data_IF_641365294072
#
_entry.id   IF_641365294072
#
_cell.length_a   1.000
_cell.length_b   1.000
_cell.length_c   1.000
_cell.angle_alpha   90.00
_cell.angle_beta   90.00
_cell.angle_gamma   90.00
#
_symmetry.space_group_name_H-M   'P 1'
#
loop_
_entity.id
_entity.type
_entity.pdbx_description
1 polymer ?
#
# COMPACT_ATOMS: atom_id res chain seq x y z
N UNK A 1 50.88 35.20 -29.21
CA UNK A 1 52.73 35.85 -28.71
C UNK A 1 52.21 35.35 -26.76
N UNK A 2 53.45 34.47 -26.73
CA UNK A 2 53.70 33.55 -25.96
C UNK A 2 54.56 34.35 -24.86
N UNK A 3 54.18 33.40 -23.51
CA UNK A 3 55.30 32.67 -22.37
C UNK A 3 55.06 31.46 -21.43
N UNK A 4 55.08 30.32 -21.72
CA UNK A 4 55.97 30.21 -21.05
C UNK A 4 55.60 29.42 -19.50
N UNK A 5 54.56 28.70 -19.01
CA UNK A 5 55.53 27.29 -18.45
C UNK A 5 56.16 27.18 -17.47
N UNK A 6 55.60 26.38 -16.06
CA UNK A 6 56.67 25.39 -15.75
C UNK A 6 55.68 24.44 -14.91
N UNK A 7 56.38 23.42 -15.15
CA UNK A 7 56.43 22.21 -14.34
C UNK A 7 55.27 21.80 -13.84
N UNK A 8 54.39 20.39 -13.44
CA UNK A 8 54.50 19.13 -13.47
C UNK A 8 55.53 18.40 -12.83
N UNK A 9 54.40 17.23 -11.95
CA UNK A 9 55.08 15.63 -11.31
C UNK A 9 55.23 15.84 -9.70
N UNK A 10 54.67 15.38 -9.00
CA UNK A 10 54.55 14.81 -7.94
C UNK A 10 53.72 13.61 -7.79
N UNK A 11 53.12 12.90 -8.17
CA UNK A 11 52.61 11.57 -7.82
C UNK A 11 53.35 10.48 -6.81
N UNK A 12 52.67 10.31 -5.80
CA UNK A 12 52.72 8.59 -5.01
C UNK A 12 53.43 9.44 -3.60
N UNK A 13 52.90 8.97 -2.77
CA UNK A 13 53.15 8.11 -1.45
C UNK A 13 52.61 9.12 -0.47
N UNK A 14 50.87 8.86 0.02
CA UNK A 14 50.76 8.69 1.45
C UNK A 14 49.54 7.99 1.57
N UNK A 15 49.56 6.97 1.08
CA UNK A 15 49.79 5.28 2.19
C UNK A 15 50.20 4.87 3.08
N UNK A 16 49.80 4.77 4.23
CA UNK A 16 49.87 4.27 5.79
C UNK A 16 51.19 5.02 6.34
N UNK A 17 50.08 5.27 7.59
CA UNK A 17 50.31 5.25 9.11
C UNK A 17 49.10 5.37 10.18
N UNK A 18 48.33 4.29 10.58
CA UNK A 18 47.66 5.08 11.75
C UNK A 18 47.79 3.19 12.24
N UNK A 19 48.77 3.13 12.58
CA UNK A 19 48.81 1.31 13.75
C UNK A 19 47.91 1.80 14.97
N UNK A 20 46.91 0.76 14.66
CA UNK A 20 46.39 0.42 15.69
C UNK A 20 47.28 -0.59 16.88
N UNK A 21 46.75 0.37 18.04
CA UNK A 21 47.36 -0.96 19.53
C UNK A 21 46.20 -0.88 20.21
N UNK A 22 45.60 -1.91 19.98
CA UNK A 22 44.52 -2.42 21.46
C UNK A 22 44.80 -3.87 21.35
N UNK A 23 45.75 -4.43 22.16
CA UNK A 23 45.46 -6.12 22.70
C UNK A 23 44.59 -5.58 23.79
N UNK A 24 43.13 -6.00 24.26
CA UNK A 24 43.00 -6.57 25.30
C UNK A 24 42.04 -7.82 25.01
N UNK A 25 42.82 -8.92 25.70
CA UNK A 25 41.46 -10.11 25.86
C UNK A 25 40.25 -10.42 26.50
N UNK A 26 39.76 -10.60 26.24
CA UNK A 26 38.33 -11.94 27.23
C UNK A 26 37.57 -11.62 25.87
N UNK A 27 36.74 -12.74 25.27
CA UNK A 27 36.32 -14.34 26.24
C UNK A 27 35.16 -14.41 26.64
N UNK A 28 34.00 -14.46 25.58
CA UNK A 28 33.02 -15.18 25.98
C UNK A 28 32.48 -16.39 25.27
N UNK A 29 32.92 -17.05 25.10
CA UNK A 29 31.40 -18.27 24.13
C UNK A 29 30.20 -18.42 24.49
N UNK A 30 29.53 -18.65 23.10
CA UNK A 30 28.12 -19.09 23.42
C UNK A 30 28.15 -20.67 23.96
N UNK A 31 27.20 -21.23 24.63
CA UNK A 31 27.72 -22.53 24.39
C UNK A 31 26.10 -22.91 23.67
N UNK A 32 26.78 -23.84 22.38
CA UNK A 32 25.59 -24.95 21.87
C UNK A 32 25.86 -26.04 22.59
N UNK A 33 24.35 -26.34 22.94
CA UNK A 33 24.43 -27.41 23.97
C UNK A 33 24.07 -28.28 22.57
N UNK A 34 24.84 -29.86 22.43
CA UNK A 34 23.94 -30.68 21.68
C UNK A 34 24.50 -32.13 22.56
N UNK A 35 23.10 -32.74 22.59
CA UNK A 35 22.94 -34.00 22.69
C UNK A 35 24.53 -34.53 23.99
N UNK A 36 23.61 -35.34 25.07
CA UNK A 36 23.94 -36.85 25.88
C UNK A 36 22.75 -37.71 25.68
N UNK A 37 22.28 -38.26 24.91
CA UNK A 37 20.83 -39.44 25.13
C UNK A 37 21.85 -40.15 25.59
N UNK A 38 21.64 -40.60 26.83
CA UNK A 38 21.98 -42.28 27.31
C UNK A 38 20.30 -42.82 27.09
N UNK A 39 20.75 -43.95 26.49
CA UNK A 39 19.15 -44.88 25.99
C UNK A 39 18.79 -45.52 27.54
N UNK A 40 17.33 -44.94 28.67
CA UNK A 40 16.46 -45.84 29.48
C UNK A 40 15.43 -46.27 28.53
N UNK A 41 15.63 -47.61 28.85
CA UNK A 41 14.60 -48.63 27.82
C UNK A 41 13.36 -47.88 28.89
N UNK A 42 12.05 -48.33 28.20
CA UNK A 42 10.66 -48.10 28.17
C UNK A 42 10.18 -48.87 27.86
N UNK A 43 10.17 -50.12 28.08
CA UNK A 43 8.76 -51.64 28.28
C UNK A 43 9.10 -51.12 30.02
N UNK A 44 7.95 -50.35 29.88
CA UNK A 44 6.98 -50.29 31.78
C UNK A 44 6.09 -48.89 31.20
N UNK A 45 4.74 -49.15 30.57
CA UNK A 45 3.94 -48.41 31.30
C UNK A 45 3.25 -47.11 31.12
N UNK A 46 2.80 -47.34 29.56
CA UNK A 46 1.56 -47.47 29.13
C UNK A 46 0.68 -47.27 30.21
N UNK A 47 0.60 -46.76 31.06
CA UNK A 47 -0.86 -46.61 31.49
C UNK A 47 -1.32 -44.70 32.33
N UNK A 48 -1.56 -43.79 31.66
CA UNK A 48 -2.28 -42.60 32.33
C UNK A 48 -1.44 -41.05 31.82
N UNK A 49 -1.75 -41.06 30.73
CA UNK A 49 -2.29 -39.63 30.01
C UNK A 49 -2.93 -39.86 28.91
N UNK A 50 -4.09 -40.14 29.19
CA UNK A 50 -5.17 -40.15 28.02
C UNK A 50 -6.04 -39.60 28.05
N UNK A 51 -6.45 -38.18 29.09
CA UNK A 51 -7.76 -37.79 29.39
C UNK A 51 -7.68 -35.97 29.02
N UNK A 52 -6.50 -35.59 28.68
CA UNK A 52 -6.30 -34.21 28.54
C UNK A 52 -5.59 -33.64 27.73
N UNK A 53 -6.37 -34.04 26.45
CA UNK A 53 -5.64 -33.07 25.14
C UNK A 53 -7.04 -32.48 24.12
N UNK A 54 -8.35 -32.20 25.21
CA UNK A 54 -9.33 -31.38 24.49
C UNK A 54 -9.50 -30.17 24.80
N UNK A 55 -8.53 -29.58 25.38
CA UNK A 55 -9.03 -28.01 25.78
C UNK A 55 -8.19 -26.83 24.15
N UNK A 56 -9.09 -27.57 23.38
CA UNK A 56 -8.61 -26.47 22.27
C UNK A 56 -9.42 -25.10 22.73
N UNK A 57 -7.85 -24.57 22.69
CA UNK A 57 -8.02 -22.97 22.94
C UNK A 57 -8.35 -22.42 21.78
N UNK A 58 -9.86 -21.71 22.08
CA UNK A 58 -10.30 -21.33 21.13
C UNK A 58 -9.49 -20.19 20.55
N UNK A 59 -8.31 -19.81 19.57
CA UNK A 59 -7.77 -19.36 19.01
C UNK A 59 -8.96 -18.80 18.12
N UNK A 60 -9.47 -17.08 18.72
CA UNK A 60 -10.16 -15.83 17.87
C UNK A 60 -9.03 -15.69 16.72
N UNK A 61 -9.31 -16.52 16.26
CA UNK A 61 -8.60 -16.00 14.62
C UNK A 61 -9.46 -14.62 14.18
N UNK A 62 -8.44 -13.35 14.25
CA UNK A 62 -8.94 -12.10 13.78
C UNK A 62 -9.55 -12.34 12.34
N UNK A 63 -10.67 -12.26 12.31
CA UNK A 63 -10.98 -12.20 10.68
C UNK A 63 -10.62 -10.73 9.90
N UNK A 64 -9.91 -11.33 8.99
CA UNK A 64 -9.07 -10.35 7.81
C UNK A 64 -10.09 -9.98 7.28
N UNK A 65 -10.19 -8.85 6.19
CA UNK A 65 -10.44 -8.67 5.33
C UNK A 65 -9.75 -8.33 3.59
N UNK A 66 -9.74 -9.54 2.98
CA UNK A 66 -8.54 -9.60 1.72
C UNK A 66 -8.74 -8.15 0.93
N UNK A 67 -7.90 -7.67 0.43
CA UNK A 67 -8.44 -6.67 -0.42
C UNK A 67 -7.35 -6.81 -1.41
N UNK A 68 -7.45 -6.72 -3.01
CA UNK A 68 -6.57 -6.67 -3.93
C UNK A 68 -6.61 -5.36 -4.51
N UNK A 69 -5.63 -5.10 -4.54
CA UNK A 69 -5.52 -3.93 -5.42
C UNK A 69 -4.68 -4.33 -6.60
N UNK A 70 -5.14 -4.18 -7.94
CA UNK A 70 -4.79 -4.23 -9.03
C UNK A 70 -4.24 -2.63 -10.17
N UNK A 71 -3.47 -2.48 -10.14
CA UNK A 71 -2.52 -1.12 -10.70
C UNK A 71 -2.28 -1.83 -12.25
N UNK A 72 -3.09 -1.26 -13.45
CA UNK A 72 -3.14 -1.18 -14.83
C UNK A 72 -2.33 0.00 -15.27
N UNK A 73 -1.46 -0.67 -16.26
CA UNK A 73 -0.72 0.70 -17.15
C UNK A 73 -1.36 0.79 -18.41
N UNK A 74 -1.81 1.48 -18.86
CA UNK A 74 -2.72 1.68 -20.52
C UNK A 74 -1.63 3.02 -21.45
N UNK A 75 -1.81 2.81 -22.65
CA UNK A 75 -1.68 4.13 -23.20
C UNK A 75 -2.29 4.97 -22.93
N UNK A 76 -2.42 6.39 -23.59
CA UNK A 76 -3.25 7.62 -23.84
C UNK A 76 -4.43 7.49 -24.72
N UNK A 77 -3.81 6.44 -25.79
CA UNK A 77 -4.97 6.53 -26.41
C UNK A 77 -5.75 5.34 -26.92
N UNK A 78 -5.54 4.26 -25.73
CA UNK A 78 -6.15 3.08 -25.78
C UNK A 78 -7.30 3.50 -25.54
N UNK A 79 -8.23 3.49 -26.60
CA UNK A 79 -9.70 3.60 -25.90
C UNK A 79 -10.70 2.91 -25.54
N UNK A 80 -9.98 1.42 -25.51
CA UNK A 80 -10.94 0.40 -24.92
C UNK A 80 -10.84 0.23 -23.40
N UNK A 81 -9.55 0.84 -23.04
CA UNK A 81 -9.41 1.30 -20.98
C UNK A 81 -9.20 2.40 -21.11
N UNK A 82 -9.46 3.59 -21.84
CA UNK A 82 -9.96 5.05 -22.23
C UNK A 82 -11.73 4.84 -21.53
N UNK A 83 -12.28 5.89 -22.70
CA UNK A 83 -13.23 6.32 -22.94
C UNK A 83 -14.51 4.66 -22.92
N UNK A 84 -14.25 3.75 -23.51
CA UNK A 84 -15.39 2.30 -23.60
C UNK A 84 -15.24 1.86 -21.86
N UNK A 85 -14.07 1.69 -21.64
CA UNK A 85 -14.60 1.65 -20.19
C UNK A 85 -15.06 2.38 -19.03
N UNK A 86 -15.49 3.63 -19.49
CA UNK A 86 -16.08 4.28 -18.63
C UNK A 86 -17.36 4.55 -19.17
N UNK A 87 -17.94 3.95 -20.24
CA UNK A 87 -19.52 3.49 -20.71
C UNK A 87 -20.25 2.16 -19.57
N UNK A 88 -19.32 1.61 -18.92
CA UNK A 88 -19.34 0.23 -18.08
C UNK A 88 -19.06 0.85 -16.68
N UNK A 89 -18.25 1.47 -16.25
CA UNK A 89 -18.11 1.79 -14.86
C UNK A 89 -19.55 2.75 -14.25
N UNK A 90 -20.00 2.39 -13.18
CA UNK A 90 -21.26 3.15 -12.54
C UNK A 90 -20.41 4.17 -11.74
N UNK A 91 -20.39 5.28 -12.27
CA UNK A 91 -20.00 6.56 -11.59
C UNK A 91 -21.16 6.51 -10.78
N UNK A 92 -22.36 6.88 -10.82
CA UNK A 92 -23.23 7.32 -9.68
C UNK A 92 -23.30 6.53 -8.76
N UNK A 93 -22.76 5.68 -8.34
CA UNK A 93 -22.52 5.39 -7.40
C UNK A 93 -21.91 5.90 -5.89
N UNK A 94 -21.02 7.04 -6.45
CA UNK A 94 -20.10 8.74 -6.12
C UNK A 94 -21.48 9.28 -5.86
N UNK A 95 -21.71 10.11 -4.49
CA UNK A 95 -22.62 11.36 -4.82
C UNK A 95 -21.76 12.66 -5.60
N UNK A 96 -22.74 13.17 -6.44
CA UNK A 96 -22.36 13.93 -7.28
C UNK A 96 -21.19 15.24 -6.76
N UNK A 97 -21.59 15.65 -5.06
CA UNK A 97 -20.55 16.61 -5.36
C UNK A 97 -19.24 16.17 -5.18
N UNK A 98 -19.38 14.76 -4.53
CA UNK A 98 -17.57 14.54 -4.52
C UNK A 98 -17.18 13.94 -5.91
N UNK A 99 -18.05 13.59 -7.12
CA UNK A 99 -17.48 13.27 -8.35
C UNK A 99 -17.41 14.75 -8.96
N UNK A 100 -17.79 15.81 -8.81
CA UNK A 100 -17.39 16.97 -8.91
C UNK A 100 -16.04 17.47 -8.97
N UNK A 101 -15.95 17.25 -7.18
CA UNK A 101 -14.19 17.98 -6.87
C UNK A 101 -13.52 16.51 -7.06
N UNK A 102 -13.46 15.19 -7.05
CA UNK A 102 -12.75 14.06 -7.32
C UNK A 102 -12.17 14.76 -9.40
N UNK A 103 -12.98 15.13 -10.16
CA UNK A 103 -12.97 15.31 -11.67
C UNK A 103 -12.09 17.05 -11.88
N UNK A 104 -12.57 17.91 -10.74
CA UNK A 104 -11.76 19.14 -10.54
C UNK A 104 -10.33 18.90 -9.95
N UNK A 105 -10.05 17.74 -9.36
CA UNK A 105 -8.86 17.68 -9.22
C UNK A 105 -7.92 16.26 -9.89
N UNK A 106 -8.50 16.26 -11.53
CA UNK A 106 -8.14 15.13 -12.04
C UNK A 106 -8.47 13.98 -11.83
N UNK A 107 -9.33 13.28 -10.86
CA UNK A 107 -9.54 11.82 -10.17
C UNK A 107 -10.83 11.76 -11.02
N UNK A 108 -10.93 10.47 -12.00
CA UNK A 108 -12.53 10.08 -12.20
C UNK A 108 -12.57 8.49 -10.98
N UNK A 109 -13.19 8.05 -10.71
CA UNK A 109 -13.67 6.76 -10.06
C UNK A 109 -15.39 6.69 -10.03
N UNK A 110 -15.44 5.05 -10.20
CA UNK A 110 -16.44 4.58 -9.99
C UNK A 110 -16.43 3.03 -9.57
N UNK A 111 -17.98 2.25 -9.82
CA UNK A 111 -17.92 0.92 -9.63
C UNK A 111 -18.36 0.51 -10.59
N UNK A 112 -17.93 -0.89 -10.74
CA UNK A 112 -17.64 -2.27 -11.80
C UNK A 112 -18.81 -2.87 -10.62
N UNK A 113 -20.31 -3.29 -11.27
CA UNK A 113 -21.07 -4.29 -10.71
C UNK A 113 -20.79 -5.68 -11.05
N UNK A 114 -20.65 -7.26 -10.45
CA UNK A 114 -20.88 -7.87 -10.94
C UNK A 114 -19.26 -8.65 -11.95
N UNK A 115 -19.92 -8.74 -13.00
CA UNK A 115 -18.25 -9.48 -13.50
C UNK A 115 -17.33 -8.54 -14.29
N UNK A 116 -15.84 -8.63 -14.11
CA UNK A 116 -14.86 -7.05 -14.73
C UNK A 116 -15.30 -7.57 -16.41
N UNK A 117 -15.04 -6.46 -16.92
CA UNK A 117 -15.25 -6.19 -18.43
C UNK A 117 -14.25 -7.12 -18.95
N UNK A 118 -14.62 -8.04 -20.09
CA UNK A 118 -13.30 -8.69 -20.91
C UNK A 118 -11.93 -7.77 -21.12
N UNK A 119 -12.26 -6.57 -21.83
CA UNK A 119 -10.86 -5.24 -21.40
C UNK A 119 -10.18 -5.45 -20.07
N UNK A 120 -10.95 -5.36 -19.13
CA UNK A 120 -9.87 -5.39 -17.81
C UNK A 120 -9.31 -7.00 -17.42
N UNK A 121 -10.33 -7.80 -17.59
CA UNK A 121 -10.16 -9.27 -17.43
C UNK A 121 -8.85 -9.68 -18.04
N UNK A 122 -8.72 -9.74 -19.16
CA UNK A 122 -7.35 -9.81 -20.40
C UNK A 122 -6.55 -9.20 -19.82
N UNK A 123 -6.49 -7.92 -18.91
CA UNK A 123 -5.13 -7.39 -18.91
C UNK A 123 -4.70 -7.84 -17.47
N UNK A 124 -5.84 -8.40 -16.59
CA UNK A 124 -5.18 -8.35 -15.13
C UNK A 124 -5.14 -10.31 -15.32
N UNK A 125 -5.29 -10.76 -16.16
CA UNK A 125 -5.23 -12.30 -16.42
C UNK A 125 -3.68 -12.49 -17.06
N UNK A 126 -3.06 -11.56 -17.76
CA UNK A 126 -1.88 -10.73 -17.83
C UNK A 126 -0.90 -10.40 -16.87
N UNK A 127 -0.83 -11.49 -15.82
CA UNK A 127 0.71 -11.48 -14.82
C UNK A 127 1.39 -11.53 -15.22
N UNK A 128 3.19 -11.08 -15.26
CA UNK A 128 3.87 -11.51 -15.21
C UNK A 128 3.92 -12.37 -13.65
N UNK A 129 4.59 -13.39 -13.95
CA UNK A 129 4.52 -13.82 -12.53
C UNK A 129 5.70 -13.47 -11.76
N UNK A 130 4.70 -13.29 -10.36
CA UNK A 130 5.19 -12.69 -9.29
C UNK A 130 5.22 -13.98 -8.08
N UNK A 131 6.87 -14.61 -8.42
CA UNK A 131 7.20 -16.01 -7.73
C UNK A 131 8.74 -15.40 -7.70
N UNK A 132 8.99 -15.44 -6.15
CA UNK A 132 10.02 -15.07 -5.38
C UNK A 132 10.73 -13.76 -5.33
N UNK A 133 10.82 -12.80 -4.59
CA UNK A 133 12.05 -12.37 -3.60
C UNK A 133 12.38 -10.97 -3.69
N UNK A 134 11.17 -10.09 -5.22
CA UNK A 134 11.76 -8.77 -5.16
C UNK A 134 11.17 -7.93 -3.90
N UNK A 135 11.88 -6.84 -3.29
CA UNK A 135 11.34 -5.73 -2.60
C UNK A 135 10.38 -4.78 -3.49
N UNK A 136 9.12 -5.29 -2.31
CA UNK A 136 8.11 -4.05 -3.03
C UNK A 136 8.36 -2.60 -3.48
N UNK A 137 9.32 -2.00 -3.26
CA UNK A 137 9.93 -0.87 -4.22
C UNK A 137 11.39 -0.85 -4.88
N UNK A 138 11.55 -1.96 -5.55
CA UNK A 138 12.37 -2.47 -6.82
C UNK A 138 11.51 -1.30 -7.62
N UNK A 139 12.58 -0.79 -8.18
CA UNK A 139 12.85 -0.15 -9.88
C UNK A 139 11.59 -1.09 -11.14
N UNK A 140 12.20 -1.95 -10.79
CA UNK A 140 11.91 -3.21 -11.73
C UNK A 140 10.25 -3.67 -11.62
N UNK A 141 9.64 -3.66 -10.68
CA UNK A 141 8.10 -3.56 -9.49
C UNK A 141 7.81 -2.67 -10.22
N UNK A 142 8.43 -1.06 -10.31
CA UNK A 142 7.81 -0.10 -11.31
C UNK A 142 7.82 0.21 -12.43
N UNK A 143 8.19 -1.13 -13.37
CA UNK A 143 8.00 -1.13 -14.65
C UNK A 143 6.86 -1.84 -15.13
N UNK A 144 6.44 -2.41 -14.46
CA UNK A 144 4.93 -3.33 -15.28
C UNK A 144 4.24 -2.82 -15.19
N UNK A 145 3.38 -3.59 -16.54
CA UNK A 145 1.89 -3.39 -16.69
C UNK A 145 1.01 -3.08 -16.32
N UNK A 146 1.22 -4.36 -15.26
CA UNK A 146 0.36 -5.07 -14.24
C UNK A 146 1.09 -5.23 -13.03
N UNK A 147 0.80 -4.82 -12.11
CA UNK A 147 1.54 -5.06 -10.40
C UNK A 147 -0.48 -5.16 -9.93
N UNK A 148 -0.34 -6.54 -9.29
CA UNK A 148 -1.60 -7.05 -8.32
C UNK A 148 -0.67 -7.06 -6.86
N UNK A 149 -1.67 -6.43 -5.70
CA UNK A 149 -1.08 -6.72 -4.22
C UNK A 149 -2.22 -6.60 -3.60
N UNK A 150 -2.15 -7.74 -2.94
CA UNK A 150 -3.33 -8.44 -1.78
C UNK A 150 -2.80 -8.30 -0.51
N UNK A 151 -3.57 -7.36 -0.04
CA UNK A 151 -3.26 -6.95 1.98
C UNK A 151 -4.28 -7.76 2.16
N UNK A 152 -4.21 -8.36 3.59
CA UNK A 152 -5.01 -9.04 4.33
C UNK A 152 -5.10 -7.27 5.90
N UNK A 153 -6.09 -6.93 5.44
CA UNK A 153 -6.34 -5.72 6.87
C UNK A 153 -7.43 -6.31 7.91
N UNK A 154 -7.29 -5.93 8.83
CA UNK A 154 -8.28 -6.05 10.13
C UNK A 154 -9.34 -4.99 10.14
N UNK A 155 -10.47 -5.30 10.09
CA UNK A 155 -12.16 -4.70 9.92
C UNK A 155 -11.38 -3.18 11.07
N UNK A 156 -12.19 -1.91 9.52
CA UNK A 156 -11.53 -0.45 10.74
C UNK A 156 -9.90 -0.36 10.53
N UNK A 157 -8.86 -1.26 10.60
CA UNK A 157 -7.89 -0.76 10.27
C UNK A 157 -7.53 0.11 9.02
N UNK A 158 -6.62 1.02 9.36
CA UNK A 158 -5.77 1.79 8.09
C UNK A 158 -4.82 0.80 7.62
N UNK A 159 -4.89 1.09 6.21
CA UNK A 159 -3.33 0.44 5.55
C UNK A 159 -3.28 1.80 4.05
N UNK A 160 -1.49 1.74 4.15
CA UNK A 160 -1.20 2.67 3.60
C UNK A 160 -1.20 1.78 1.72
N UNK A 161 -1.18 2.43 0.34
CA UNK A 161 -0.94 1.44 -0.47
C UNK A 161 -0.53 2.64 -1.28
N UNK A 162 0.76 2.23 -1.87
CA UNK A 162 1.81 3.52 -2.42
C UNK A 162 1.12 3.42 -3.61
N UNK A 163 0.74 4.71 -4.30
CA UNK A 163 0.58 4.78 -6.02
C UNK A 163 1.60 5.02 -6.90
N UNK A 164 2.30 6.43 -6.08
CA UNK A 164 3.38 6.35 -7.09
C UNK A 164 4.57 6.65 -5.95
N UNK A 165 6.05 6.14 -6.68
CA UNK A 165 6.89 6.10 -5.17
C UNK A 165 7.58 7.31 -5.34
N UNK A 166 8.75 8.08 -4.34
CA UNK A 166 9.13 8.72 -3.31
C UNK A 166 9.87 9.46 -5.19
N UNK A 167 9.62 10.83 -5.37
CA UNK A 167 9.85 11.92 -5.99
C UNK A 167 10.85 12.53 -5.37
N UNK A 168 12.10 13.04 -5.90
CA UNK A 168 12.28 14.04 -5.35
C UNK A 168 11.53 15.58 -5.29
N UNK A 169 10.92 15.59 -6.13
CA UNK A 169 10.43 16.71 -5.62
C UNK A 169 8.51 16.56 -6.63
N UNK A 170 7.51 16.92 -6.09
CA UNK A 170 6.56 17.08 -6.48
C UNK A 170 5.72 17.95 -6.45
N UNK A 171 5.37 18.90 -7.42
CA UNK A 171 4.33 19.92 -7.67
C UNK A 171 3.00 19.76 -7.56
N UNK A 172 1.72 20.01 -7.23
CA UNK A 172 0.97 19.81 -6.90
C UNK A 172 -0.34 20.91 -7.08
N UNK A 173 -1.07 20.97 -7.71
CA UNK A 173 -2.26 22.24 -8.35
C UNK A 173 -3.73 21.59 -8.01
N UNK A 174 -3.64 21.74 -6.63
CA UNK A 174 -5.19 21.28 -5.87
C UNK A 174 -6.61 22.59 -6.30
N UNK A 175 -7.76 21.84 -7.05
CA UNK A 175 -9.08 23.07 -7.04
C UNK A 175 -9.56 22.70 -5.62
N UNK A 176 -9.97 23.77 -5.11
CA UNK A 176 -10.93 24.21 -4.07
C UNK A 176 -12.05 24.33 -4.47
N UNK A 177 -12.92 22.84 -4.82
CA UNK A 177 -14.16 22.66 -4.78
C UNK A 177 -15.15 23.32 -3.90
N UNK A 178 -14.83 23.24 -2.97
CA UNK A 178 -15.82 23.71 -1.48
C UNK A 178 -16.26 25.66 -2.02
N UNK A 179 -15.02 26.25 -2.37
CA UNK A 179 -15.38 27.68 -2.41
C UNK A 179 -16.22 28.22 -3.67
N UNK A 180 -16.99 28.83 -3.85
CA UNK A 180 -18.01 29.29 -5.14
C UNK A 180 -17.29 30.18 -5.95
N UNK A 181 -15.91 30.21 -5.80
CA UNK A 181 -15.38 30.94 -6.47
C UNK A 181 -13.95 29.58 -6.90
N UNK A 182 -14.08 29.31 -8.21
CA UNK A 182 -12.62 28.03 -8.82
C UNK A 182 -11.34 28.73 -8.18
N UNK A 183 -11.22 27.91 -6.88
CA UNK A 183 -9.52 28.56 -6.53
C UNK A 183 -8.84 27.62 -6.55
N UNK A 184 -7.47 27.74 -7.15
CA UNK A 184 -6.51 26.22 -7.27
C UNK A 184 -5.35 26.95 -6.78
N UNK A 185 -5.03 26.36 -5.72
CA UNK A 185 -3.83 26.25 -4.53
C UNK A 185 -3.11 25.41 -5.46
N UNK A 186 -1.08 26.00 -5.32
CA UNK A 186 -0.05 25.23 -6.02
C UNK A 186 0.60 24.71 -4.12
N UNK A 187 0.89 23.82 -4.62
CA UNK A 187 2.16 23.50 -3.39
C UNK A 187 3.39 22.51 -3.73
N UNK A 188 4.60 22.64 -3.45
CA UNK A 188 5.52 22.28 -4.11
C UNK A 188 5.77 20.73 -2.80
N UNK A 189 5.87 19.26 -2.46
CA UNK A 189 6.61 18.84 -1.65
C UNK A 189 7.75 17.96 -2.06
N UNK A 190 9.15 18.05 -1.22
CA UNK A 190 9.86 17.49 -1.45
C UNK A 190 10.10 16.17 -0.73
N UNK A 191 10.89 15.04 -0.81
CA UNK A 191 10.98 13.65 -0.78
C UNK A 191 9.53 13.31 -0.77
N UNK A 192 8.88 13.17 -2.20
CA UNK A 192 7.15 13.37 -1.69
C UNK A 192 6.85 11.75 -2.43
N UNK A 193 5.91 10.95 -2.25
CA UNK A 193 5.27 10.16 -2.54
C UNK A 193 3.72 10.24 -2.38
N UNK A 194 2.68 9.72 -3.17
CA UNK A 194 1.36 9.63 -3.43
C UNK A 194 0.67 7.98 -2.78
N UNK A 195 0.02 8.20 -2.26
CA UNK A 195 -0.35 7.16 -1.35
C UNK A 195 -1.92 7.46 -1.64
N UNK A 196 -2.38 6.07 -1.34
CA UNK A 196 -3.71 6.49 -0.35
C UNK A 196 -4.11 5.75 0.83
N UNK A 197 -4.37 6.44 2.16
CA UNK A 197 -5.01 5.31 3.07
C UNK A 197 -6.20 4.58 2.98
N UNK A 198 -5.75 3.26 3.26
CA UNK A 198 -7.38 2.22 2.93
C UNK A 198 -7.81 1.68 4.60
N UNK A 199 -9.30 1.91 4.01
CA UNK A 199 -9.78 0.99 5.62
C UNK A 199 -10.72 0.49 5.29
N UNK A 200 -11.03 -0.86 5.26
CA UNK A 200 -12.75 -1.44 4.96
C UNK A 200 -12.67 -2.25 6.26
N UNK A 201 -14.22 -2.01 6.15
CA UNK A 201 -15.32 -2.65 7.00
C UNK A 201 -15.97 -3.58 7.19
N UNK A 202 -16.71 -4.89 7.19
CA UNK A 202 -17.05 -5.81 6.54
C UNK A 202 -18.90 -5.31 6.67
N UNK A 203 -19.38 -5.46 5.57
CA UNK A 203 -21.25 -4.94 5.31
C UNK A 203 -22.23 -6.30 5.85
N UNK A 204 -23.38 -6.37 6.07
CA UNK A 204 -24.64 -7.91 6.74
C UNK A 204 -24.31 -8.26 5.47
N UNK A 205 -24.64 -7.22 3.72
CA UNK A 205 -24.85 -7.82 2.76
C UNK A 205 -23.73 -8.79 2.09
N UNK A 206 -22.57 -9.00 2.81
CA UNK A 206 -21.56 -9.96 2.78
C UNK A 206 -20.08 -8.95 1.73
N UNK A 207 -20.69 -7.70 1.02
CA UNK A 207 -19.72 -6.51 1.15
C UNK A 207 -18.52 -6.23 1.59
N UNK A 208 -18.35 -4.76 1.71
CA UNK A 208 -17.70 -4.04 2.49
C UNK A 208 -17.80 -2.69 2.42
N UNK A 209 -17.89 -1.90 3.85
CA UNK A 209 -17.56 -0.42 3.46
C UNK A 209 -16.25 -0.12 3.02
N UNK A 210 -15.76 0.65 2.21
CA UNK A 210 -14.70 0.85 2.24
C UNK A 210 -13.99 2.20 2.04
N UNK A 211 -13.26 3.09 2.65
CA UNK A 211 -12.89 4.13 2.67
C UNK A 211 -11.11 4.40 2.22
N UNK A 212 -10.98 5.27 1.05
CA UNK A 212 -10.19 5.79 0.70
C UNK A 212 -9.65 6.88 0.52
N UNK A 213 -8.44 7.58 1.58
CA UNK A 213 -8.01 8.76 1.58
C UNK A 213 -7.06 8.93 0.93
N UNK A 214 -7.13 10.13 -0.10
CA UNK A 214 -5.67 10.53 -0.88
C UNK A 214 -4.65 11.28 -0.27
N UNK A 215 -3.24 10.93 0.18
CA UNK A 215 -2.59 11.77 0.97
C UNK A 215 -1.20 11.85 0.08
N UNK A 216 -0.38 12.60 0.18
CA UNK A 216 0.72 12.98 -0.05
C UNK A 216 1.77 13.10 1.55
N UNK A 217 2.81 11.86 1.07
CA UNK A 217 4.13 11.49 2.27
C UNK A 217 5.23 12.90 1.65
N UNK A 218 5.74 13.25 2.51
CA UNK A 218 6.77 14.06 2.39
C UNK A 218 7.65 14.54 3.71
N UNK A 219 8.77 15.35 2.69
CA UNK A 219 9.92 15.60 3.79
C UNK A 219 10.87 14.53 4.68
N UNK A 220 11.84 14.92 5.56
CA UNK A 220 12.08 13.83 6.34
C UNK A 220 11.92 13.01 7.07
N UNK A 221 12.33 12.27 7.32
CA UNK A 221 11.62 10.70 8.31
C UNK A 221 11.76 11.48 9.65
N UNK A 222 10.82 11.96 10.41
CA UNK A 222 10.67 12.35 11.67
C UNK A 222 10.33 11.32 12.36
N UNK A 223 10.50 11.88 13.74
CA UNK A 223 10.31 10.33 14.80
C UNK A 223 9.44 11.22 15.83
N UNK A 224 7.91 10.50 15.81
CA UNK A 224 6.87 11.13 16.73
C UNK A 224 6.64 10.39 17.84
N UNK A 225 6.34 10.67 18.87
CA UNK A 225 5.26 10.37 20.37
C UNK A 225 4.31 10.49 19.83
N UNK A 226 3.86 9.17 19.53
CA UNK A 226 2.11 9.04 19.71
C UNK A 226 1.20 8.30 20.79
N UNK A 227 0.73 9.14 21.80
CA UNK A 227 0.37 8.50 22.99
C UNK A 227 -1.04 7.88 22.33
N UNK A 228 -1.42 6.47 22.98
CA UNK A 228 -2.21 5.95 22.74
C UNK A 228 -2.56 4.83 23.80
N UNK A 229 -3.68 5.10 24.44
CA UNK A 229 -3.95 4.12 25.90
C UNK A 229 -3.38 4.34 27.10
N UNK A 230 -2.47 5.56 27.18
CA UNK A 230 -1.52 5.56 28.31
C UNK A 230 -0.19 5.35 28.16
N UNK A 231 0.01 4.54 26.69
CA UNK A 231 1.34 3.76 26.15
C UNK A 231 2.23 5.37 25.16
N UNK A 232 2.99 6.02 25.48
CA UNK A 232 4.08 6.27 24.22
C UNK A 232 4.40 5.28 23.11
N UNK A 233 3.91 5.53 22.28
CA UNK A 233 4.66 4.95 20.95
C UNK A 233 5.90 5.71 20.22
N UNK A 234 7.11 5.24 19.89
CA UNK A 234 7.73 5.99 19.10
C UNK A 234 7.00 5.66 17.41
N UNK A 235 6.77 6.45 16.53
CA UNK A 235 6.61 6.06 15.48
C UNK A 235 7.36 6.89 14.53
N UNK A 236 8.38 6.06 13.57
CA UNK A 236 9.13 7.24 12.59
C UNK A 236 8.29 7.54 11.56
N UNK A 237 7.94 8.25 10.92
CA UNK A 237 7.59 8.61 9.36
C UNK A 237 7.19 10.04 8.82
N UNK A 238 7.34 9.66 7.83
CA UNK A 238 7.57 11.03 6.73
C UNK A 238 6.47 12.34 7.38
N UNK A 239 6.02 13.18 7.06
CA UNK A 239 4.62 14.17 7.71
C UNK A 239 4.05 13.74 6.23
N UNK A 240 2.36 13.87 6.73
CA UNK A 240 1.43 13.06 5.57
C UNK A 240 0.44 14.95 5.55
N UNK A 241 0.54 15.42 4.25
CA UNK A 241 -0.68 16.25 3.70
C UNK A 241 -1.85 15.42 3.62
N UNK A 242 -2.89 15.15 3.74
CA UNK A 242 -4.32 14.26 4.09
C UNK A 242 -5.41 15.18 3.13
N UNK A 243 -5.76 15.16 2.18
CA UNK A 243 -6.60 15.48 0.73
C UNK A 243 -7.74 15.09 1.53
N UNK A 244 -8.71 15.37 2.79
CA UNK A 244 -9.96 14.95 3.24
C UNK A 244 -10.83 15.45 2.52
N UNK A 245 -10.47 16.29 1.59
CA UNK A 245 -11.79 16.71 1.01
C UNK A 245 -12.38 15.64 0.32
N UNK A 246 -11.14 14.83 -0.68
CA UNK A 246 -11.44 13.85 -1.63
C UNK A 246 -11.46 12.24 -1.30
N UNK A 247 -11.96 12.39 0.31
CA UNK A 247 -12.35 10.95 0.69
C UNK A 247 -13.22 10.33 -0.10
N UNK A 248 -13.21 8.86 -0.38
CA UNK A 248 -13.91 8.40 -0.91
C UNK A 248 -14.81 7.06 0.08
N UNK A 249 -15.82 7.47 0.59
CA UNK A 249 -16.46 6.44 1.23
C UNK A 249 -17.81 5.70 0.20
N UNK A 250 -17.69 4.19 0.50
CA UNK A 250 -18.73 3.96 -0.33
C UNK A 250 -18.80 2.24 -0.23
N UNK A 251 -19.77 1.45 0.06
CA UNK A 251 -20.52 0.87 0.21
C UNK A 251 -19.77 -0.06 -1.27
N UNK A 252 -18.91 -1.20 -1.09
CA UNK A 252 -18.91 -1.63 -2.47
C UNK A 252 -19.05 -3.26 -2.07
N UNK A 253 -20.14 -3.68 -2.86
CA UNK A 253 -20.90 -5.17 -2.96
C UNK A 253 -19.77 -6.28 -3.03
N UNK A 254 -19.97 -7.30 -2.49
CA UNK A 254 -19.10 -8.46 -2.66
C UNK A 254 -18.52 -9.01 -4.08
N UNK A 255 -19.03 -8.70 -5.11
CA UNK A 255 -18.77 -8.64 -6.84
C UNK A 255 -18.59 -7.54 -7.33
N UNK A 256 -18.55 -6.41 -6.37
CA UNK A 256 -18.02 -4.82 -6.99
C UNK A 256 -16.33 -4.71 -7.17
N UNK A 257 -15.82 -4.05 -7.96
CA UNK A 257 -14.90 -3.19 -8.33
C UNK A 257 -14.76 -2.21 -7.95
N UNK A 258 -14.13 -1.45 -6.77
CA UNK A 258 -14.04 0.07 -7.44
C UNK A 258 -12.86 0.71 -7.84
N UNK A 259 -13.21 1.28 -9.10
CA UNK A 259 -11.93 1.70 -10.51
C UNK A 259 -11.72 3.42 -10.07
N UNK A 260 -10.50 3.74 -10.16
CA UNK A 260 -9.97 4.74 -10.20
C UNK A 260 -8.73 5.32 -11.38
N UNK A 261 -8.69 6.75 -11.92
CA UNK A 261 -7.61 6.34 -12.45
C UNK A 261 -7.73 8.19 -12.51
N UNK A 262 -6.84 8.98 -13.61
CA UNK A 262 -6.67 10.44 -14.36
C UNK A 262 -8.00 10.41 -14.89
N UNK A 263 -8.31 11.77 -15.01
CA UNK A 263 -9.21 12.62 -16.28
C UNK A 263 -8.33 13.48 -16.70
N UNK A 264 -8.86 13.95 -17.89
CA UNK A 264 -8.19 14.58 -19.18
C UNK A 264 -6.49 14.72 -19.24
N UNK A 265 -5.86 15.72 -20.61
CA UNK A 265 -4.40 15.89 -20.42
C UNK A 265 -3.72 16.16 -19.20
N UNK A 266 -2.52 15.45 -19.40
CA UNK A 266 -1.31 15.61 -18.27
C UNK A 266 -1.60 17.22 -17.83
N UNK A 267 -1.56 17.39 -16.43
CA UNK A 267 -1.81 18.52 -15.90
C UNK A 267 -0.83 18.37 -14.20
N UNK A 268 -0.59 19.56 -13.29
CA UNK A 268 0.00 19.46 -12.02
C UNK A 268 -0.97 18.65 -11.53
N UNK A 269 -2.38 18.08 -11.44
CA UNK A 269 -3.24 17.94 -10.48
C UNK A 269 -2.94 16.72 -9.45
N UNK A 270 -3.92 16.24 -9.22
CA UNK A 270 -3.93 15.06 -8.01
C UNK A 270 -4.18 13.58 -9.17
N UNK A 271 -4.85 14.00 -9.61
CA UNK A 271 -4.70 12.44 -10.79
C UNK A 271 -3.90 12.48 -11.38
N UNK A 272 -2.94 13.23 -11.66
CA UNK A 272 -1.32 12.94 -12.67
C UNK A 272 -0.51 12.88 -11.24
N UNK A 273 -0.88 13.48 -10.25
CA UNK A 273 0.48 12.77 -9.30
C UNK A 273 0.22 11.06 -8.61
N UNK A 274 -1.08 10.83 -8.99
CA UNK A 274 -1.31 9.37 -8.42
C UNK A 274 -1.20 7.98 -9.48
N UNK A 275 -1.59 8.83 -10.64
CA UNK A 275 -2.24 8.10 -11.94
C UNK A 275 -1.40 8.01 -13.38
N UNK A 276 -0.54 9.09 -13.19
CA UNK A 276 0.47 9.20 -14.30
C UNK A 276 2.38 8.76 -13.63
N UNK A 277 3.21 8.83 -14.78
CA UNK A 277 4.32 8.68 -14.12
C UNK A 277 4.92 10.24 -13.88
N UNK A 278 5.22 10.90 -13.29
CA UNK A 278 5.49 12.19 -13.10
C UNK A 278 6.75 12.73 -13.46
N UNK A 279 7.83 11.08 -13.54
CA UNK A 279 9.00 11.05 -14.19
C UNK A 279 9.16 10.77 -15.55
N UNK A 280 8.05 10.49 -16.42
CA UNK A 280 7.98 10.91 -17.84
C UNK A 280 8.83 8.95 -18.10
N UNK A 281 9.18 8.09 -17.51
CA UNK A 281 9.49 6.77 -17.78
C UNK A 281 8.60 6.10 -18.76
N UNK A 282 7.68 5.95 -18.40
CA UNK A 282 6.36 5.51 -18.76
C UNK A 282 5.36 6.36 -19.48
N UNK A 283 5.02 6.47 -21.04
CA UNK A 283 3.72 7.28 -21.48
C UNK A 283 2.42 6.57 -21.47
N UNK A 284 1.59 7.09 -20.92
CA UNK A 284 -0.17 6.87 -20.47
C UNK A 284 -0.11 7.14 -19.50
N UNK A 285 -1.10 5.92 -18.85
CA UNK A 285 -2.22 6.44 -17.51
C UNK A 285 -2.06 5.32 -16.89
N UNK A 286 -2.45 4.97 -15.64
CA UNK A 286 -2.99 4.46 -14.64
C UNK A 286 -4.10 3.90 -14.28
N UNK A 287 -4.27 3.00 -14.00
CA UNK A 287 -5.93 2.13 -13.64
C UNK A 287 -5.59 2.02 -12.16
N UNK A 288 -6.17 2.29 -11.36
CA UNK A 288 -6.27 1.40 -9.66
C UNK A 288 -7.77 0.18 -9.91
N UNK A 289 -7.27 -0.50 -9.48
CA UNK A 289 -9.01 -1.56 -9.46
C UNK A 289 -8.66 -2.38 -7.99
N UNK A 290 -9.59 -2.23 -7.33
CA UNK A 290 -10.14 -2.51 -5.52
C UNK A 290 -11.09 -3.49 -5.92
N UNK A 291 -10.73 -4.25 -5.11
CA UNK A 291 -12.03 -5.58 -4.99
C UNK A 291 -11.94 -6.35 -3.48
N UNK A 292 -12.56 -6.85 -2.61
CA UNK A 292 -12.66 -7.78 -1.63
C UNK A 292 -12.34 -8.97 -2.50
N UNK A 293 -11.44 -9.84 -2.03
CA UNK A 293 -11.22 -11.35 -2.69
C UNK A 293 -12.22 -12.36 -2.26
N UNK A 294 -12.78 -11.80 -0.82
CA UNK A 294 -14.14 -13.00 -0.55
C UNK A 294 -15.07 -11.83 0.08
N UNK A 295 -16.27 -12.96 -0.37
CA UNK A 295 -17.51 -12.69 0.78
C UNK A 295 -17.00 -12.16 2.50
N UNK A 296 -16.97 -11.29 2.91
CA UNK A 296 -16.77 -10.90 3.83
C UNK A 296 -18.33 -11.21 5.31
N UNK A 297 -17.86 -12.03 5.98
CA UNK A 297 -19.30 -12.14 7.07
C UNK A 297 -19.26 -10.51 7.34
N UNK A 298 -20.04 -10.02 8.06
CA UNK A 298 -20.09 -9.00 9.61
C UNK A 298 -19.77 -10.11 10.82
N UNK A 299 -18.72 -9.70 11.45
CA UNK A 299 -18.18 -10.56 13.04
C UNK A 299 -19.09 -10.26 13.71
N UNK A 300 -19.77 -8.84 13.78
CA UNK A 300 -21.10 -9.35 14.84
C UNK A 300 -22.33 -9.89 14.58
N UNK A 301 -22.69 -10.49 13.24
CA UNK A 301 -23.74 -11.92 12.92
C UNK A 301 -22.94 -12.91 12.36
N UNK A 302 -21.49 -13.34 12.73
CA UNK A 302 -21.02 -14.37 12.75
C UNK A 302 -21.24 -15.33 13.45
N UNK A 303 -21.61 -16.85 13.49
CA UNK A 303 -21.70 -17.47 14.21
C UNK A 303 -21.38 -17.98 15.62
N UNK A 304 -20.17 -17.17 15.49
CA UNK A 304 -19.53 -17.93 16.87
C UNK A 304 -19.99 -16.83 17.71
N UNK A 305 -20.46 -15.97 17.57
CA UNK A 305 -21.14 -14.46 18.55
C UNK A 305 -22.16 -15.37 19.72
N UNK A 306 -22.78 -16.56 19.08
CA UNK A 306 -23.79 -17.18 20.35
C UNK A 306 -23.48 -18.25 20.96
N UNK A 307 -22.34 -18.48 21.87
CA UNK A 307 -22.06 -19.06 22.41
C UNK A 307 -21.68 -18.75 24.02
N UNK A 308 -21.97 -18.15 25.21
CA UNK A 308 -22.26 -18.61 26.22
C UNK A 308 -23.61 -17.43 26.91
N UNK A 309 -24.69 -18.25 26.76
CA UNK A 309 -24.89 -18.15 28.67
C UNK A 309 -26.22 -19.11 28.22
N UNK A 310 -26.14 -20.11 28.79
CA UNK A 310 -26.97 -21.19 29.32
C UNK A 310 -26.05 -21.94 30.67
N UNK A 311 -26.58 -21.57 31.91
CA UNK A 311 -26.40 -22.78 33.12
C UNK A 311 -25.62 -22.99 33.43
#
# INVERSE_FOLDING_TARGET
MDTRSHTSVVYLQLLTTFVFIILFTSGCQTPFGNSFLTPATTEDLEEQFSDISDLSASSSHLETIPLEFTFLRYAEEDIELGDELWNVIDEQYLPTSLRHRLNGNGIRAGVIRGDIPAALAKRFSTTFDTTQGEADDSPLAADRTVVKRVIQTLPGRTNEIVSTPRLEELILLEHDSRSTVDTVSGQTYRDASAIFDVRATPSADGGIEIELIPLIRHGPIERNWTGDDGAFRLEAGQRKTVMNKLELKLHLPADGTLVLSSVGPPSSGLGDAFFRDPQGRHEGRRLLAIRSMTRTADPMFSENSVIHSKN
#
